data_IF_136603633187
#
_entry.id   IF_136603633187
#
_cell.length_a   1.000
_cell.length_b   1.000
_cell.length_c   1.000
_cell.angle_alpha   90.00
_cell.angle_beta   90.00
_cell.angle_gamma   90.00
#
_symmetry.space_group_name_H-M   'P 1'
#
loop_
_entity.id
_entity.type
_entity.pdbx_description
1 polymer ?
#
# COMPACT_ATOMS: atom_id res chain seq x y z
N UNK A 1 1.08 -25.04 -17.77
CA UNK A 1 2.38 -24.47 -17.57
C UNK A 1 2.00 -22.93 -17.17
N UNK A 2 1.57 -22.88 -16.03
CA UNK A 2 1.26 -21.28 -15.89
C UNK A 2 1.71 -21.45 -14.04
N UNK A 3 2.01 -22.22 -13.32
CA UNK A 3 2.27 -22.06 -12.20
C UNK A 3 4.19 -21.41 -11.42
N UNK A 4 4.61 -20.98 -13.10
CA UNK A 4 5.83 -20.12 -12.68
C UNK A 4 5.37 -18.58 -12.78
N UNK A 5 4.18 -17.81 -14.01
CA UNK A 5 3.75 -16.84 -13.53
C UNK A 5 2.92 -16.72 -11.90
N UNK A 6 2.53 -17.47 -11.37
CA UNK A 6 1.77 -17.39 -10.61
C UNK A 6 2.92 -16.91 -9.19
N UNK A 7 3.87 -17.60 -9.24
CA UNK A 7 5.16 -17.28 -8.63
C UNK A 7 6.00 -16.23 -8.41
N UNK A 8 6.05 -15.71 -9.89
CA UNK A 8 7.05 -14.84 -9.93
C UNK A 8 5.68 -12.94 -9.54
N UNK A 9 4.38 -13.11 -10.35
CA UNK A 9 3.55 -12.58 -9.87
C UNK A 9 3.06 -12.26 -8.43
N UNK A 10 3.37 -13.14 -7.57
CA UNK A 10 3.40 -12.87 -6.23
C UNK A 10 4.63 -12.24 -5.23
N UNK A 11 5.64 -12.81 -5.97
CA UNK A 11 7.06 -12.09 -5.42
C UNK A 11 6.70 -10.88 -6.12
N UNK A 12 6.57 -10.17 -7.20
CA UNK A 12 6.48 -8.96 -7.89
C UNK A 12 5.55 -8.11 -7.01
N UNK A 13 3.90 -8.97 -6.87
CA UNK A 13 3.34 -8.04 -5.97
C UNK A 13 3.83 -7.72 -4.66
N UNK A 14 4.40 -8.19 -3.49
CA UNK A 14 4.91 -7.95 -2.30
C UNK A 14 6.35 -6.89 -3.34
N UNK A 15 7.16 -7.19 -3.99
CA UNK A 15 7.71 -6.20 -4.14
C UNK A 15 7.76 -4.72 -4.71
N UNK A 16 6.76 -4.78 -5.54
CA UNK A 16 5.73 -3.51 -6.15
C UNK A 16 5.28 -3.17 -4.74
N UNK A 17 4.45 -3.57 -4.03
CA UNK A 17 3.56 -3.22 -2.64
C UNK A 17 4.80 -2.38 -2.02
N UNK A 18 5.77 -2.94 -1.49
CA UNK A 18 6.97 -2.28 -0.90
C UNK A 18 7.40 -0.88 -1.49
N UNK A 19 7.66 -1.15 -3.16
CA UNK A 19 8.04 0.16 -3.29
C UNK A 19 7.12 1.35 -3.70
N UNK A 20 6.02 0.90 -4.00
CA UNK A 20 4.58 2.24 -3.98
C UNK A 20 4.12 2.66 -2.60
N UNK A 21 4.08 1.69 -1.48
CA UNK A 21 3.55 2.27 -0.47
C UNK A 21 4.71 2.43 0.47
N UNK A 22 6.16 2.45 0.20
CA UNK A 22 7.56 2.72 0.99
C UNK A 22 7.28 4.21 1.34
N UNK A 23 6.93 5.02 0.31
CA UNK A 23 6.88 6.80 1.08
C UNK A 23 5.27 6.97 0.57
N UNK A 24 4.53 7.51 1.46
CA UNK A 24 3.20 7.91 1.07
C UNK A 24 2.83 9.21 1.41
N UNK A 25 2.80 10.08 0.63
CA UNK A 25 2.58 12.10 1.10
C UNK A 25 0.89 11.78 0.61
N UNK A 26 0.46 12.31 1.58
CA UNK A 26 -0.82 12.61 1.72
C UNK A 26 -0.69 14.61 2.26
N UNK A 27 -1.50 15.14 1.16
CA UNK A 27 -1.92 16.61 1.36
C UNK A 27 -2.95 17.13 1.62
N UNK A 28 -3.74 16.36 1.78
CA UNK A 28 -5.42 17.05 2.27
C UNK A 28 -5.47 16.16 3.26
N UNK A 29 -6.58 16.57 3.53
CA UNK A 29 -7.89 15.48 5.01
C UNK A 29 -8.36 14.67 4.15
N UNK A 30 -9.13 14.77 2.71
CA UNK A 30 -10.05 13.91 1.96
C UNK A 30 -9.11 13.04 1.45
N UNK A 31 -7.42 12.99 1.29
CA UNK A 31 -6.52 12.09 0.94
C UNK A 31 -6.07 11.11 2.11
N UNK A 32 -6.18 11.87 3.54
CA UNK A 32 -5.75 10.93 4.50
C UNK A 32 -7.60 10.21 4.83
N UNK A 33 -8.71 10.44 4.72
CA UNK A 33 -9.69 9.57 4.97
C UNK A 33 -10.23 8.29 4.06
N UNK A 34 -9.23 8.92 2.73
CA UNK A 34 -9.19 7.64 1.50
C UNK A 34 -8.38 6.59 2.17
N UNK A 35 -6.98 7.26 2.07
CA UNK A 35 -6.14 6.11 2.68
C UNK A 35 -6.10 5.33 4.03
N UNK A 36 -7.00 5.84 4.87
CA UNK A 36 -7.50 5.34 6.19
C UNK A 36 -8.24 3.86 5.91
N UNK A 37 -9.26 4.23 5.04
CA UNK A 37 -10.20 3.03 4.21
C UNK A 37 -9.40 2.43 3.35
N UNK A 38 -9.17 2.32 2.56
CA UNK A 38 -7.51 1.54 2.24
C UNK A 38 -7.10 0.38 2.82
N UNK A 39 -6.52 1.02 4.08
CA UNK A 39 -5.37 0.51 5.34
C UNK A 39 -6.59 -0.77 5.72
N UNK A 40 -7.70 -0.11 5.97
CA UNK A 40 -8.89 -0.48 6.89
C UNK A 40 -9.15 -2.08 6.00
N UNK A 41 -9.68 -1.73 4.43
CA UNK A 41 -9.77 -2.78 3.73
C UNK A 41 -8.79 -3.65 3.21
N UNK A 42 -7.65 -3.10 3.39
CA UNK A 42 -6.57 -4.28 2.87
C UNK A 42 -6.13 -4.73 4.39
N UNK A 43 -6.82 -4.77 5.39
CA UNK A 43 -6.23 -5.28 6.84
C UNK A 43 -6.76 -6.56 6.39
N UNK A 44 -8.80 -7.03 5.58
CA UNK A 44 -8.70 -7.72 5.59
C UNK A 44 -8.35 -8.97 4.37
N UNK A 45 -7.33 -8.54 4.07
CA UNK A 45 -6.43 -9.66 2.88
C UNK A 45 -5.10 -9.73 3.59
N UNK A 46 -4.98 -11.01 3.26
CA UNK A 46 -3.82 -11.70 3.87
C UNK A 46 -2.32 -11.70 4.05
N UNK A 47 -1.92 -9.80 3.36
CA UNK A 47 -0.80 -9.50 3.73
C UNK A 47 -1.66 -8.03 3.60
N UNK A 48 -1.28 -7.14 4.37
CA UNK A 48 -2.25 -5.45 4.80
C UNK A 48 -0.98 -4.95 4.47
N UNK A 49 -1.43 -3.69 3.80
CA UNK A 49 -0.48 -2.51 3.32
C UNK A 49 -0.10 -2.01 4.10
N UNK A 50 -0.62 -1.92 5.21
CA UNK A 50 0.42 -1.05 6.68
C UNK A 50 2.01 -1.57 6.67
N UNK A 51 2.17 -2.64 6.18
CA UNK A 51 3.42 -3.71 6.28
C UNK A 51 4.48 -3.26 5.61
N UNK A 52 3.92 -2.13 4.27
CA UNK A 52 4.70 -1.79 2.99
C UNK A 52 5.11 -0.29 3.30
N UNK A 53 3.88 0.12 3.94
CA UNK A 53 4.24 2.02 4.53
C UNK A 53 5.59 1.84 5.38
N UNK A 54 6.50 2.67 5.17
CA UNK A 54 7.64 3.13 6.36
C UNK A 54 8.21 4.52 6.22
N UNK A 55 7.38 5.35 5.32
CA UNK A 55 7.29 6.95 5.60
C UNK A 55 6.00 7.34 5.15
N UNK A 56 5.07 7.73 5.97
CA UNK A 56 4.04 8.75 6.02
C UNK A 56 3.73 10.16 6.29
N UNK A 57 3.92 10.85 5.11
CA UNK A 57 4.20 12.43 5.55
C UNK A 57 2.26 12.61 5.09
N UNK A 58 2.08 13.95 6.12
CA UNK A 58 0.78 14.28 5.90
C UNK A 58 1.14 15.77 5.93
N UNK A 59 1.62 16.50 4.76
CA UNK A 59 1.35 17.87 4.12
C UNK A 59 0.07 18.63 4.71
N UNK A 60 -0.29 19.16 5.89
CA UNK A 60 -1.47 19.74 5.73
C UNK A 60 -1.48 21.62 5.93
N UNK A 61 -1.13 21.22 4.31
CA UNK A 61 -1.41 22.62 3.76
C UNK A 61 -2.77 22.88 3.45
N UNK A 62 -3.38 24.26 4.90
CA UNK A 62 -4.11 24.30 5.48
C UNK A 62 -4.65 25.75 4.21
#
# INVERSE_FOLDING_TARGET
MLLACSLVCRNWLTAMRRHLFSDVILESIAQYAKFAKLLDGSAQTFEGLERYVRSLTISTEL
#
